data_IF_897856392102
#
_entry.id   IF_897856392102
#
_cell.length_a   1.000
_cell.length_b   1.000
_cell.length_c   1.000
_cell.angle_alpha   90.00
_cell.angle_beta   90.00
_cell.angle_gamma   90.00
#
_symmetry.space_group_name_H-M   'P 1'
#
loop_
_entity.id
_entity.type
_entity.pdbx_description
1 polymer ?
#
# COMPACT_ATOMS: atom_id res chain seq x y z
N UNK A 1 -4.24 8.05 -15.39
CA UNK A 1 -4.90 6.72 -15.27
C UNK A 1 -4.44 7.46 -13.80
N UNK A 2 -5.79 7.39 -12.50
CA UNK A 2 -5.68 8.10 -11.34
C UNK A 2 -6.03 6.34 -10.69
N UNK A 3 -5.10 6.51 -9.09
CA UNK A 3 -5.32 5.65 -8.05
C UNK A 3 -6.05 6.57 -6.92
N UNK A 4 -7.05 6.27 -6.00
CA UNK A 4 -7.78 6.72 -5.54
C UNK A 4 -7.60 5.44 -4.25
N UNK A 5 -7.05 5.85 -2.79
CA UNK A 5 -6.28 5.07 -1.89
C UNK A 5 -7.01 5.57 -0.56
N UNK A 6 -7.41 5.02 0.36
CA UNK A 6 -8.13 4.52 1.25
C UNK A 6 -7.85 3.74 2.37
N UNK A 7 -6.59 4.40 3.04
CA UNK A 7 -6.05 3.28 4.37
C UNK A 7 -6.10 4.08 5.48
N UNK A 8 -5.57 3.09 6.33
CA UNK A 8 -5.60 2.57 8.11
C UNK A 8 -4.50 3.57 8.07
N UNK A 9 -4.81 4.14 8.81
CA UNK A 9 -3.26 5.80 9.52
C UNK A 9 -2.32 5.40 9.49
N UNK A 10 -1.66 3.54 9.63
CA UNK A 10 -0.40 3.28 10.21
C UNK A 10 0.13 3.07 8.86
N UNK A 11 -0.65 3.31 7.31
CA UNK A 11 0.22 2.82 6.95
C UNK A 11 0.66 4.27 5.97
N UNK A 12 -0.74 5.30 6.01
CA UNK A 12 -0.91 6.05 5.05
C UNK A 12 0.60 7.24 5.53
N UNK A 13 1.46 7.42 6.13
CA UNK A 13 2.63 7.75 6.13
C UNK A 13 3.69 7.28 4.94
N UNK A 14 3.67 5.82 4.78
CA UNK A 14 4.88 4.96 4.02
C UNK A 14 4.29 5.33 2.55
N UNK A 15 2.78 4.57 2.30
CA UNK A 15 2.68 4.90 1.46
C UNK A 15 2.25 6.17 0.22
N UNK A 16 2.20 7.22 1.40
CA UNK A 16 2.52 9.02 0.97
C UNK A 16 4.14 9.11 0.62
N UNK A 17 4.81 8.73 1.01
CA UNK A 17 6.31 8.45 0.42
C UNK A 17 6.38 7.50 -0.74
N UNK A 18 6.19 6.76 -0.56
CA UNK A 18 5.78 5.96 -1.90
C UNK A 18 5.39 6.34 -3.36
N UNK A 19 3.89 6.96 -2.89
CA UNK A 19 3.23 7.73 -3.62
C UNK A 19 4.39 9.02 -4.54
N UNK A 20 5.11 9.36 -3.73
CA UNK A 20 5.78 10.87 -4.71
C UNK A 20 7.02 10.86 -5.03
N UNK A 21 7.43 8.73 -4.95
CA UNK A 21 8.79 8.36 -5.98
C UNK A 21 7.89 8.03 -7.49
N UNK A 22 6.60 8.23 -7.80
CA UNK A 22 5.63 7.58 -9.28
C UNK A 22 5.66 9.07 -9.59
N UNK A 23 5.80 9.30 -10.29
CA UNK A 23 5.53 10.34 -11.91
C UNK A 23 4.73 9.88 -13.25
N UNK A 24 4.68 8.68 -13.28
CA UNK A 24 3.37 8.06 -14.51
C UNK A 24 2.13 7.93 -14.38
N UNK A 25 1.92 7.93 -12.94
CA UNK A 25 -0.17 8.30 -12.86
C UNK A 25 -0.04 8.91 -11.49
N UNK A 26 -1.35 9.44 -11.65
CA UNK A 26 -1.87 10.27 -10.30
C UNK A 26 -1.88 9.10 -9.40
N UNK A 27 -1.76 9.60 -7.52
CA UNK A 27 -2.06 8.81 -6.58
C UNK A 27 -2.80 9.86 -5.81
N UNK A 28 -4.01 9.43 -5.36
CA UNK A 28 -4.90 10.45 -4.52
C UNK A 28 -4.86 9.42 -2.92
N UNK A 29 -4.16 9.55 -2.07
CA UNK A 29 -4.19 9.02 -1.03
C UNK A 29 -5.06 9.71 0.51
N UNK A 30 -6.07 8.86 1.27
CA UNK A 30 -7.38 9.27 2.43
C UNK A 30 -6.05 8.50 3.69
N UNK A 31 -6.47 9.21 4.69
CA UNK A 31 -6.56 8.49 5.87
C UNK A 31 -7.83 8.04 6.29
N UNK A 32 -8.04 6.67 6.47
CA UNK A 32 -9.27 6.75 6.87
C UNK A 32 -10.02 6.90 8.08
N UNK A 33 -8.99 7.65 9.34
CA UNK A 33 -9.47 8.18 10.65
C UNK A 33 -9.43 9.21 10.43
N UNK A 34 -8.70 10.40 8.98
CA UNK A 34 -9.29 11.15 9.17
C UNK A 34 -10.71 12.07 8.74
N UNK A 35 -11.67 10.68 7.27
CA UNK A 35 -12.90 10.37 6.92
C UNK A 35 -13.38 10.24 7.76
N UNK A 36 -13.33 9.40 8.87
CA UNK A 36 -14.26 9.36 10.01
C UNK A 36 -14.74 10.49 10.78
N UNK A 37 -13.57 11.44 10.83
CA UNK A 37 -13.91 12.09 11.64
C UNK A 37 -13.82 13.61 10.98
N UNK A 38 -14.18 13.65 9.55
CA UNK A 38 -14.84 14.83 8.48
C UNK A 38 -15.35 14.24 7.81
N UNK A 39 -17.26 14.50 7.86
CA UNK A 39 -17.85 13.57 6.84
C UNK A 39 -17.87 14.62 5.79
N UNK A 40 -18.05 16.16 5.94
CA UNK A 40 -17.78 16.74 4.08
C UNK A 40 -16.51 16.41 3.72
N UNK A 41 -15.71 16.19 4.22
CA UNK A 41 -14.40 15.55 3.56
C UNK A 41 -14.61 14.25 2.65
N UNK A 42 -15.19 13.70 3.46
CA UNK A 42 -15.66 11.91 3.08
C UNK A 42 -16.66 12.02 2.00
N UNK A 43 -17.81 13.35 1.84
CA UNK A 43 -18.38 13.09 0.66
C UNK A 43 -17.71 13.58 -0.58
N UNK A 44 -16.83 14.44 -0.56
CA UNK A 44 -15.79 14.98 -1.56
C UNK A 44 -15.46 13.69 -2.14
N UNK A 45 -14.26 12.61 -1.45
CA UNK A 45 -14.00 11.62 -1.63
C UNK A 45 -14.78 10.69 -2.63
N UNK A 46 -16.27 10.60 -1.98
CA UNK A 46 -17.25 9.48 -2.51
C UNK A 46 -17.13 10.30 -3.91
N UNK A 47 -17.33 11.51 -4.41
CA UNK A 47 -17.20 11.75 -5.56
C UNK A 47 -15.83 11.85 -6.27
N UNK A 48 -14.92 11.81 -5.73
CA UNK A 48 -13.38 12.03 -6.98
C UNK A 48 -13.51 9.89 -6.51
N UNK A 49 -13.57 9.23 -6.24
CA UNK A 49 -13.67 7.84 -6.42
C UNK A 49 -14.40 8.18 -7.75
N UNK A 50 -15.25 7.97 -8.18
CA UNK A 50 -16.62 8.04 -9.32
C UNK A 50 -15.35 7.82 -10.15
N UNK A 51 -14.25 8.98 -10.75
CA UNK A 51 -13.53 9.43 -11.64
C UNK A 51 -11.75 8.76 -11.50
N UNK A 52 -11.77 8.05 -10.49
CA UNK A 52 -10.39 6.91 -10.34
C UNK A 52 -11.00 5.67 -10.96
N UNK A 53 -9.43 5.44 -11.93
CA UNK A 53 -9.49 4.03 -12.52
C UNK A 53 -9.50 2.66 -11.21
N UNK A 54 -8.56 3.16 -10.64
CA UNK A 54 -8.28 1.87 -9.29
C UNK A 54 -8.94 2.47 -8.12
N UNK A 55 -9.34 1.97 -7.20
CA UNK A 55 -9.84 2.20 -5.83
C UNK A 55 -9.21 1.19 -5.06
N UNK A 56 -8.43 2.03 -3.74
CA UNK A 56 -7.29 0.94 -3.27
C UNK A 56 -7.68 0.98 -2.20
N UNK A 57 -8.48 0.01 -0.92
CA UNK A 57 -8.87 0.18 0.02
C UNK A 57 -7.77 -0.57 1.39
N UNK A 58 -7.26 0.01 2.29
CA UNK A 58 -6.88 -0.80 3.34
C UNK A 58 -8.27 -0.60 4.40
N UNK A 59 -8.55 -1.63 4.31
CA UNK A 59 -10.22 -1.76 5.13
C UNK A 59 -9.54 -1.48 6.96
N UNK A 60 -9.88 -0.42 7.20
CA UNK A 60 -10.41 -0.61 9.01
C UNK A 60 -11.18 -0.41 9.58
N UNK A 61 -11.58 -0.07 10.63
CA UNK A 61 -12.88 -0.54 11.30
C UNK A 61 -13.63 0.77 11.03
N UNK A 62 -13.28 2.03 11.11
CA UNK A 62 -13.95 3.02 10.82
C UNK A 62 -15.36 2.91 10.11
N UNK A 63 -16.41 3.63 11.16
CA UNK A 63 -17.74 3.73 10.42
C UNK A 63 -18.12 4.08 8.97
N UNK A 64 -17.45 4.49 8.59
CA UNK A 64 -18.09 5.18 7.24
C UNK A 64 -18.13 4.48 6.31
N UNK A 65 -17.09 3.51 6.38
CA UNK A 65 -16.71 1.80 5.60
C UNK A 65 -18.12 1.51 5.33
N UNK A 66 -19.17 1.38 5.73
CA UNK A 66 -20.14 0.87 5.92
C UNK A 66 -21.29 1.80 4.71
N UNK A 67 -20.54 2.80 4.47
CA UNK A 67 -21.79 4.15 3.57
C UNK A 67 -20.22 3.45 2.25
N UNK A 68 -19.18 3.54 2.22
CA UNK A 68 -18.37 2.69 1.07
C UNK A 68 -19.17 1.43 0.57
N UNK A 69 -19.40 0.66 1.49
CA UNK A 69 -19.68 -0.70 0.88
C UNK A 69 -21.39 -1.25 0.45
N UNK A 70 -22.07 -0.34 1.10
CA UNK A 70 -23.18 0.02 0.39
C UNK A 70 -23.34 0.41 -0.91
N UNK A 71 -22.34 1.95 -1.11
CA UNK A 71 -22.76 2.40 -2.23
C UNK A 71 -22.10 1.39 -3.86
N UNK A 72 -20.95 0.81 -3.01
CA UNK A 72 -20.11 -0.31 -4.05
C UNK A 72 -21.23 -1.83 -4.66
N UNK A 73 -21.93 -2.22 -3.28
CA UNK A 73 -23.19 -3.27 -3.49
C UNK A 73 -24.49 -2.26 -4.49
N UNK A 74 -24.43 -1.12 -4.12
CA UNK A 74 -25.43 -0.56 -5.06
C UNK A 74 -24.83 -0.44 -6.69
N UNK A 75 -23.51 -0.66 -6.97
CA UNK A 75 -23.07 -0.68 -8.61
C UNK A 75 -22.42 0.90 -8.87
N UNK A 76 -22.43 2.04 -7.64
CA UNK A 76 -21.82 3.47 -7.93
C UNK A 76 -20.70 3.20 -8.61
N UNK A 77 -19.83 2.29 -8.26
CA UNK A 77 -18.42 1.76 -8.90
C UNK A 77 -18.10 1.20 -9.55
N UNK A 78 -18.75 0.48 -10.32
CA UNK A 78 -19.34 -0.51 -11.48
C UNK A 78 -18.06 -0.29 -12.25
N UNK A 79 -17.73 0.57 -12.59
CA UNK A 79 -16.77 1.20 -13.66
C UNK A 79 -15.21 1.36 -12.84
N UNK A 80 -15.01 1.27 -11.65
CA UNK A 80 -13.95 1.41 -11.01
C UNK A 80 -13.12 -0.41 -10.94
N UNK A 81 -11.74 -0.18 -11.19
CA UNK A 81 -11.12 -1.34 -10.33
C UNK A 81 -11.08 -1.68 -8.76
N UNK A 82 -11.58 -2.76 -8.29
CA UNK A 82 -11.89 -2.20 -6.81
C UNK A 82 -11.13 -3.07 -5.93
N UNK A 83 -10.00 -2.92 -5.17
CA UNK A 83 -8.97 -3.35 -4.57
C UNK A 83 -8.98 -3.25 -3.05
N UNK A 84 -9.98 -4.12 -2.18
CA UNK A 84 -10.35 -4.31 -0.96
C UNK A 84 -9.47 -4.92 -0.25
N UNK A 85 -8.17 -4.86 0.30
CA UNK A 85 -7.77 -5.68 1.88
C UNK A 85 -7.89 -5.30 2.91
N UNK A 86 -7.53 -5.89 3.52
CA UNK A 86 -7.56 -5.44 5.67
C UNK A 86 -7.02 -6.25 6.21
N UNK A 87 -7.09 -6.14 7.65
CA UNK A 87 -6.54 -7.23 8.28
C UNK A 87 -7.12 -8.63 8.34
N UNK A 88 -8.60 -8.56 8.05
CA UNK A 88 -9.88 -9.48 7.92
C UNK A 88 -9.85 -10.01 6.48
N UNK A 89 -9.62 -11.54 6.10
CA UNK A 89 -9.76 -11.39 4.66
C UNK A 89 -11.58 -11.55 4.01
N UNK A 90 -12.25 -11.53 4.98
CA UNK A 90 -13.55 -11.17 4.41
C UNK A 90 -13.83 -9.29 4.02
N UNK A 91 -12.88 -8.82 4.50
CA UNK A 91 -12.84 -7.33 3.74
C UNK A 91 -12.78 -7.63 2.20
N UNK A 92 -12.09 -8.53 1.44
CA UNK A 92 -11.30 -8.89 0.38
C UNK A 92 -12.62 -9.41 -0.41
N UNK A 93 -13.98 -9.47 -0.35
CA UNK A 93 -15.63 -9.70 -0.70
C UNK A 93 -15.69 -8.42 -1.27
N UNK A 94 -15.38 -7.64 -1.12
CA UNK A 94 -15.80 -6.17 -1.57
C UNK A 94 -15.19 -5.94 -3.04
N UNK A 95 -13.75 -6.65 -3.29
CA UNK A 95 -12.60 -6.24 -4.61
C UNK A 95 -13.88 -7.07 -6.01
N UNK A 96 -13.62 -6.54 -6.95
CA UNK A 96 -13.85 -7.05 -8.25
C UNK A 96 -12.54 -7.04 -8.90
N UNK A 97 -11.45 -7.52 -8.46
CA UNK A 97 -10.52 -8.07 -9.37
C UNK A 97 -9.87 -9.71 -8.86
N UNK A 98 -9.47 -10.14 -9.55
CA UNK A 98 -8.61 -11.76 -8.96
C UNK A 98 -7.86 -11.56 -7.70
N UNK A 99 -8.36 -12.82 -7.47
CA UNK A 99 -7.87 -13.10 -5.83
C UNK A 99 -6.00 -12.93 -5.87
N UNK A 100 -5.35 -13.80 -6.80
CA UNK A 100 -3.75 -13.16 -7.21
C UNK A 100 -3.29 -11.55 -6.96
N UNK A 101 -4.11 -10.95 -7.67
CA UNK A 101 -4.03 -9.19 -7.39
C UNK A 101 -4.17 -9.30 -5.95
N UNK A 102 -5.03 -9.60 -5.08
CA UNK A 102 -5.84 -9.23 -3.73
C UNK A 102 -4.43 -9.61 -2.41
N UNK A 103 -3.96 -10.88 -3.07
CA UNK A 103 -2.59 -11.57 -2.20
C UNK A 103 -1.19 -11.21 -2.41
N UNK A 104 -1.57 -10.62 -3.48
CA UNK A 104 -0.27 -9.71 -3.75
C UNK A 104 0.33 -8.91 -3.36
N UNK A 105 -1.20 -7.99 -3.42
CA UNK A 105 -1.55 -6.41 -3.25
C UNK A 105 -1.27 -6.64 -1.64
N UNK A 106 -1.79 -7.50 -0.75
CA UNK A 106 -1.61 -7.59 0.66
C UNK A 106 -0.51 -8.12 1.18
N UNK A 107 0.26 -8.85 0.28
CA UNK A 107 1.73 -8.96 0.72
C UNK A 107 2.61 -7.40 0.71
N UNK A 108 2.62 -7.02 -0.33
CA UNK A 108 3.30 -5.64 -0.17
C UNK A 108 3.17 -5.05 0.55
N UNK A 109 1.94 -4.71 1.01
CA UNK A 109 1.74 -3.89 2.34
C UNK A 109 2.26 -3.99 3.67
N UNK A 110 1.95 -5.47 4.18
CA UNK A 110 2.07 -6.24 5.30
C UNK A 110 3.59 -6.26 5.25
N UNK A 111 4.34 -6.70 4.40
CA UNK A 111 5.87 -6.76 4.23
C UNK A 111 6.19 -5.25 4.73
N UNK A 112 5.67 -4.13 4.20
CA UNK A 112 6.00 -2.66 4.25
C UNK A 112 7.77 -2.69 3.45
N UNK A 113 7.53 -1.15 3.99
CA UNK A 113 9.07 -0.81 3.54
C UNK A 113 8.43 0.19 1.83
N UNK A 114 9.28 1.33 2.12
CA UNK A 114 9.43 1.88 0.87
C UNK A 114 9.58 1.42 -0.11
N UNK A 115 9.82 0.34 -0.77
CA UNK A 115 10.14 -0.08 -1.88
C UNK A 115 9.25 -1.27 -2.08
N UNK A 116 8.70 -2.00 -1.19
CA UNK A 116 7.22 -2.28 -1.47
C UNK A 116 6.07 -1.69 -1.59
N UNK A 117 6.01 -0.81 -0.79
CA UNK A 117 4.98 0.38 -0.82
C UNK A 117 4.83 0.78 -2.43
N UNK A 118 6.23 1.31 -3.10
CA UNK A 118 5.85 1.48 -4.19
C UNK A 118 5.76 0.85 -5.24
N UNK A 119 6.49 -0.66 -5.41
CA UNK A 119 5.78 -1.57 -6.47
C UNK A 119 4.54 -2.00 -5.84
N UNK A 120 3.85 -1.73 -5.03
CA UNK A 120 2.30 -1.86 -5.00
C UNK A 120 1.60 -0.86 -5.87
N UNK A 121 1.86 0.33 -6.28
CA UNK A 121 1.31 1.16 -6.78
C UNK A 121 1.31 0.69 -8.48
N UNK A 122 3.06 0.46 -8.37
CA UNK A 122 3.01 0.05 -9.97
C UNK A 122 2.38 -1.16 -10.51
N UNK A 123 2.64 -2.27 -9.40
CA UNK A 123 1.59 -3.32 -9.54
C UNK A 123 -0.03 -3.30 -10.18
N UNK A 124 -0.33 -2.39 -9.47
CA UNK A 124 -1.87 -2.25 -9.52
C UNK A 124 -1.47 -1.13 -10.65
N UNK A 125 -1.05 -0.34 -11.48
CA UNK A 125 -1.20 0.13 -12.15
C UNK A 125 -1.08 -0.77 -13.50
N UNK A 126 -0.04 -1.49 -13.37
CA UNK A 126 0.60 -2.23 -14.69
C UNK A 126 -0.54 -3.41 -14.54
N UNK A 127 -1.47 -3.84 -13.56
CA UNK A 127 -2.35 -5.27 -13.61
C UNK A 127 -3.40 -4.57 -13.88
N UNK A 128 -4.00 -3.78 -13.44
CA UNK A 128 -5.48 -3.13 -13.59
C UNK A 128 -5.63 -1.82 -14.08
N UNK A 129 -4.41 -0.96 -14.17
CA UNK A 129 -4.31 0.16 -14.84
C UNK A 129 -4.05 0.48 -16.52
N UNK A 130 -3.61 -0.76 -16.98
CA UNK A 130 -3.31 -0.78 -18.64
C UNK A 130 -2.25 -0.23 -19.08
N UNK A 131 -1.29 -0.22 -17.77
CA UNK A 131 0.10 0.74 -18.10
C UNK A 131 1.10 -0.07 -18.41
N UNK A 132 2.12 0.17 -18.64
CA UNK A 132 3.37 -0.67 -19.03
C UNK A 132 4.54 -0.46 -18.02
N UNK A 133 4.25 -0.23 -16.98
CA UNK A 133 4.94 0.06 -15.84
C UNK A 133 5.62 -0.85 -15.41
N UNK A 134 7.19 -1.14 -15.30
CA UNK A 134 7.97 -2.39 -14.38
C UNK A 134 7.34 -2.39 -12.65
N UNK A 135 7.27 -3.59 -12.18
CA UNK A 135 7.27 -3.74 -10.95
C UNK A 135 8.05 -5.05 -10.58
N UNK A 136 8.82 -4.56 -9.53
CA UNK A 136 9.83 -5.99 -8.64
C UNK A 136 8.43 -6.36 -7.87
N UNK A 137 8.74 -8.08 -7.58
CA UNK A 137 7.85 -8.94 -6.44
C UNK A 137 7.99 -8.55 -4.68
N UNK A 138 7.43 -8.72 -4.19
CA UNK A 138 7.73 -8.47 -2.79
C UNK A 138 8.86 -8.74 -2.13
N UNK A 139 9.67 -8.10 -1.72
CA UNK A 139 10.62 -8.12 -0.94
C UNK A 139 10.47 -8.08 0.66
N UNK A 140 11.06 -9.17 1.30
CA UNK A 140 11.11 -9.23 2.66
C UNK A 140 12.09 -8.27 3.01
N UNK A 141 11.86 -7.90 4.09
CA UNK A 141 12.54 -6.25 4.66
C UNK A 141 13.31 -7.01 6.07
N UNK A 142 13.85 -6.69 6.61
CA UNK A 142 14.70 -7.54 7.79
C UNK A 142 14.21 -6.89 8.80
N UNK A 143 13.50 -7.61 9.61
CA UNK A 143 12.99 -6.65 10.84
C UNK A 143 13.71 -6.62 11.70
N UNK A 144 15.00 -7.10 11.65
CA UNK A 144 16.32 -7.18 12.48
C UNK A 144 17.14 -6.88 11.58
N UNK A 145 18.56 -6.22 12.73
CA UNK A 145 19.68 -6.56 11.82
C UNK A 145 20.92 -5.38 12.64
N UNK A 146 22.06 -5.46 12.50
CA UNK A 146 23.54 -4.66 12.74
C UNK A 146 23.10 -3.99 11.90
N UNK A 147 22.90 -2.40 12.26
CA UNK A 147 23.40 -1.22 12.07
C UNK A 147 24.91 -0.63 12.31
N UNK A 148 25.82 0.14 11.71
CA UNK A 148 27.17 0.32 11.82
C UNK A 148 27.44 1.84 11.00
N UNK A 149 27.45 2.77 11.58
CA UNK A 149 27.10 4.05 10.81
C UNK A 149 28.18 4.35 9.79
N UNK A 150 29.40 3.66 9.82
CA UNK A 150 30.44 3.83 8.61
C UNK A 150 30.27 2.77 7.24
N UNK A 151 28.57 2.04 7.69
CA UNK A 151 28.40 1.09 6.77
C UNK A 151 27.17 1.87 6.13
N UNK A 152 27.83 1.53 4.56
CA UNK A 152 25.88 1.99 3.57
C UNK A 152 24.83 0.80 3.61
N UNK A 153 25.01 0.14 4.40
CA UNK A 153 24.03 -0.67 4.66
C UNK A 153 23.71 -1.83 5.90
N UNK A 154 22.63 -1.71 6.39
CA UNK A 154 22.84 -3.39 7.47
C UNK A 154 23.19 -4.54 6.98
N UNK A 155 23.45 -5.37 7.89
CA UNK A 155 23.96 -6.25 7.81
C UNK A 155 22.98 -7.54 9.07
N UNK A 156 22.27 -8.43 8.02
CA UNK A 156 21.35 -9.53 8.56
C UNK A 156 22.23 -10.59 9.79
N UNK A 157 22.98 -10.96 9.12
CA UNK A 157 24.33 -12.09 10.03
C UNK A 157 25.50 -11.64 10.63
N UNK A 158 25.88 -12.21 11.78
CA UNK A 158 26.91 -11.53 13.08
C UNK A 158 28.19 -12.15 12.09
N UNK A 159 27.89 -12.60 10.99
CA UNK A 159 29.22 -13.12 10.15
C UNK A 159 29.46 -12.34 9.02
N UNK A 160 28.66 -11.43 8.51
CA UNK A 160 28.55 -10.69 7.45
C UNK A 160 28.92 -9.31 8.01
N UNK A 161 28.75 -9.04 9.24
CA UNK A 161 29.43 -8.03 10.14
C UNK A 161 30.43 -7.94 9.98
N UNK A 162 31.13 -8.98 10.99
CA UNK A 162 32.28 -9.33 11.57
C UNK A 162 33.59 -9.46 10.18
N UNK A 163 32.96 -9.67 9.64
CA UNK A 163 33.75 -9.95 7.85
C UNK A 163 33.98 -8.63 7.24
N UNK A 164 33.53 -7.87 7.65
CA UNK A 164 33.21 -6.84 6.80
C UNK A 164 34.31 -5.50 8.10
N UNK A 165 33.60 -5.29 9.20
CA UNK A 165 33.94 -4.73 10.34
C UNK A 165 35.75 -5.27 10.68
N UNK A 166 36.16 -6.11 11.08
CA UNK A 166 37.38 -7.00 11.00
C UNK A 166 38.10 -6.44 12.57
N UNK A 167 37.01 -6.80 13.31
CA UNK A 167 37.53 -6.28 14.72
C UNK A 167 39.01 -6.39 15.02
N UNK A 168 39.89 -6.11 16.03
CA UNK A 168 41.24 -6.11 16.24
C UNK A 168 40.95 -7.32 17.14
N UNK A 169 41.69 -8.57 17.28
CA UNK A 169 41.71 -9.81 18.40
C UNK A 169 41.80 -9.15 19.62
N UNK A 170 41.21 -9.11 20.74
CA UNK A 170 41.09 -8.77 21.72
C UNK A 170 42.24 -9.40 22.86
N UNK A 171 43.13 -8.47 23.41
CA UNK A 171 44.45 -8.88 24.20
C UNK A 171 44.16 -10.36 24.95
#
# INVERSE_FOLDING_TARGET
>A
MQILAIVWQSYYNGLLKAAKNIKEFEIKLYSARKLDLEPEKFEKVLKEMKSADILFFYRSSESFWDEIERRVKRGEFNKNKIVCIGYDPSYFLLSNVSLDILEKTYKYIVINGEKNLTNLFLFLANKLGGLSVSYEEPKEVPWEGIYHPKANKIFTKIEDYLNWYKPKQAP
#
